data_IF_851972226745
#
_entry.id   IF_851972226745
#
_cell.length_a   1.000
_cell.length_b   1.000
_cell.length_c   1.000
_cell.angle_alpha   90.00
_cell.angle_beta   90.00
_cell.angle_gamma   90.00
#
_symmetry.space_group_name_H-M   'P 1'
#
loop_
_entity.id
_entity.type
_entity.pdbx_description
1 polymer ?
#
# COMPACT_ATOMS: atom_id res chain seq x y z
N UNK A 1 -93.51 -18.29 -92.29
CA UNK A 1 -93.21 -17.03 -91.58
C UNK A 1 -93.07 -17.22 -90.34
N UNK A 2 -94.14 -17.18 -89.40
CA UNK A 2 -94.30 -17.20 -87.94
C UNK A 2 -93.38 -19.01 -87.43
N UNK A 3 -93.46 -20.01 -87.84
CA UNK A 3 -92.38 -21.32 -87.22
C UNK A 3 -90.59 -20.41 -87.77
N UNK A 4 -90.35 -19.72 -88.80
CA UNK A 4 -89.23 -19.37 -88.78
C UNK A 4 -88.47 -18.32 -87.35
N UNK A 5 -89.63 -17.22 -87.74
CA UNK A 5 -88.99 -16.21 -86.55
C UNK A 5 -89.53 -16.70 -85.35
N UNK A 6 -90.54 -17.90 -84.92
CA UNK A 6 -90.25 -18.90 -83.70
C UNK A 6 -88.61 -19.16 -83.00
N UNK A 7 -88.68 -20.10 -83.98
CA UNK A 7 -87.24 -21.11 -84.14
C UNK A 7 -85.79 -19.96 -84.12
N UNK A 8 -85.99 -18.93 -84.37
CA UNK A 8 -85.10 -18.09 -84.67
C UNK A 8 -84.76 -17.16 -83.12
N UNK A 9 -85.88 -16.98 -82.82
CA UNK A 9 -86.01 -16.08 -81.55
C UNK A 9 -85.88 -17.16 -80.28
N UNK A 10 -86.06 -18.31 -80.61
CA UNK A 10 -86.21 -19.35 -79.16
C UNK A 10 -84.65 -19.59 -79.42
N UNK A 11 -84.10 -19.60 -80.73
CA UNK A 11 -82.69 -20.49 -80.61
C UNK A 11 -81.68 -19.63 -80.41
N UNK A 12 -81.90 -17.69 -80.99
CA UNK A 12 -81.33 -17.03 -80.34
C UNK A 12 -81.45 -16.77 -78.76
N UNK A 13 -82.87 -16.61 -78.43
CA UNK A 13 -82.55 -16.06 -77.07
C UNK A 13 -82.43 -17.23 -76.05
N UNK A 14 -82.46 -18.63 -76.25
CA UNK A 14 -82.22 -19.63 -75.25
C UNK A 14 -80.14 -19.53 -75.62
N UNK A 15 -79.68 -19.63 -76.71
CA UNK A 15 -77.94 -19.50 -77.02
C UNK A 15 -77.54 -18.58 -76.07
N UNK A 16 -78.05 -17.01 -76.08
CA UNK A 16 -77.57 -15.86 -75.67
C UNK A 16 -78.13 -16.30 -74.22
N UNK A 17 -78.93 -16.40 -73.77
CA UNK A 17 -78.95 -16.38 -71.93
C UNK A 17 -78.17 -17.03 -71.55
N UNK A 18 -78.05 -19.05 -72.54
CA UNK A 18 -77.53 -19.86 -72.02
C UNK A 18 -75.51 -19.43 -71.84
N UNK A 19 -75.17 -19.04 -72.87
CA UNK A 19 -74.26 -18.49 -73.10
C UNK A 19 -73.54 -17.32 -72.04
N UNK A 20 -74.45 -15.93 -71.98
CA UNK A 20 -74.22 -15.06 -71.27
C UNK A 20 -74.57 -15.83 -69.84
N UNK A 21 -75.69 -16.15 -69.29
CA UNK A 21 -75.56 -16.64 -67.67
C UNK A 21 -74.50 -17.61 -67.30
N UNK A 22 -73.83 -18.40 -68.10
CA UNK A 22 -73.11 -19.73 -68.01
C UNK A 22 -71.21 -18.74 -67.83
N UNK A 23 -71.11 -18.19 -69.09
CA UNK A 23 -70.05 -17.18 -69.38
C UNK A 23 -70.05 -16.35 -67.53
N UNK A 24 -70.95 -15.42 -67.63
CA UNK A 24 -71.04 -14.65 -65.87
C UNK A 24 -71.07 -15.25 -64.61
N UNK A 25 -71.59 -15.96 -64.88
CA UNK A 25 -72.29 -16.36 -63.72
C UNK A 25 -70.32 -17.75 -63.72
N UNK A 26 -70.09 -18.87 -64.15
CA UNK A 26 -68.60 -19.23 -64.32
C UNK A 26 -67.53 -18.74 -64.79
N UNK A 27 -66.92 -17.68 -65.41
CA UNK A 27 -66.47 -17.46 -64.97
C UNK A 27 -66.37 -16.42 -64.29
N UNK A 28 -67.08 -14.98 -64.59
CA UNK A 28 -66.91 -14.03 -63.49
C UNK A 28 -67.21 -14.01 -62.08
N UNK A 29 -68.53 -15.11 -61.22
CA UNK A 29 -68.62 -15.27 -60.30
C UNK A 29 -67.28 -16.23 -59.48
N UNK A 30 -67.65 -17.50 -60.51
CA UNK A 30 -67.13 -18.62 -59.67
C UNK A 30 -65.56 -17.93 -60.17
N UNK A 31 -64.76 -17.90 -61.37
CA UNK A 31 -63.52 -17.52 -61.23
C UNK A 31 -62.56 -16.38 -60.77
N UNK A 32 -62.90 -15.26 -61.15
CA UNK A 32 -62.52 -14.59 -60.90
C UNK A 32 -63.23 -14.06 -59.40
N UNK A 33 -64.27 -14.07 -58.69
CA UNK A 33 -64.89 -13.75 -57.59
C UNK A 33 -64.13 -14.26 -56.66
N UNK A 34 -64.20 -15.85 -56.66
CA UNK A 34 -64.00 -16.74 -55.39
C UNK A 34 -62.57 -17.01 -55.69
N UNK A 35 -62.24 -17.36 -57.09
CA UNK A 35 -60.44 -17.75 -57.11
C UNK A 35 -59.64 -16.38 -56.70
N UNK A 36 -59.80 -15.62 -57.67
CA UNK A 36 -59.18 -14.57 -57.57
C UNK A 36 -58.81 -13.77 -56.20
N UNK A 37 -60.12 -13.26 -55.79
CA UNK A 37 -60.52 -12.52 -54.25
C UNK A 37 -59.93 -13.48 -53.20
N UNK A 38 -60.73 -14.73 -53.17
CA UNK A 38 -60.20 -15.20 -51.72
C UNK A 38 -58.76 -15.91 -51.97
N UNK A 39 -58.39 -16.20 -53.13
CA UNK A 39 -56.71 -16.30 -52.82
C UNK A 39 -55.74 -15.82 -52.89
N UNK A 40 -55.85 -14.69 -53.17
CA UNK A 40 -54.96 -13.59 -53.23
C UNK A 40 -54.97 -12.72 -51.76
N UNK A 41 -56.52 -12.65 -51.23
CA UNK A 41 -56.95 -12.13 -50.06
C UNK A 41 -56.22 -12.81 -48.78
N UNK A 42 -56.56 -14.30 -48.95
CA UNK A 42 -55.99 -15.14 -48.39
C UNK A 42 -54.75 -15.62 -48.38
N UNK A 43 -53.73 -15.69 -49.39
CA UNK A 43 -52.25 -15.60 -49.35
C UNK A 43 -51.82 -14.13 -49.19
N UNK A 44 -52.37 -13.50 -49.57
CA UNK A 44 -51.62 -12.17 -49.47
C UNK A 44 -51.94 -12.42 -47.55
N UNK A 45 -53.02 -12.11 -47.23
CA UNK A 45 -53.18 -11.44 -45.51
C UNK A 45 -51.91 -12.60 -44.70
N UNK A 46 -52.76 -13.95 -45.06
CA UNK A 46 -51.97 -15.06 -44.35
C UNK A 46 -50.43 -15.03 -44.54
N UNK A 47 -49.76 -15.02 -45.71
CA UNK A 47 -48.36 -14.53 -45.89
C UNK A 47 -47.85 -13.44 -45.16
N UNK A 48 -48.89 -12.09 -45.55
CA UNK A 48 -47.99 -10.90 -44.94
C UNK A 48 -47.52 -10.86 -43.51
N UNK A 49 -48.80 -11.70 -42.78
CA UNK A 49 -49.13 -11.35 -41.83
C UNK A 49 -48.28 -12.35 -41.06
N UNK A 50 -47.67 -13.58 -41.63
CA UNK A 50 -47.27 -14.66 -40.70
C UNK A 50 -45.81 -14.27 -40.93
N UNK A 51 -45.67 -14.20 -42.17
CA UNK A 51 -44.24 -13.05 -42.42
C UNK A 51 -43.95 -12.20 -41.71
N UNK A 52 -44.85 -11.19 -41.15
CA UNK A 52 -44.24 -10.20 -40.73
C UNK A 52 -44.39 -10.50 -39.16
N UNK A 53 -45.35 -11.05 -38.73
CA UNK A 53 -45.51 -11.08 -37.40
C UNK A 53 -44.37 -12.40 -37.02
N UNK A 54 -44.20 -13.24 -37.74
CA UNK A 54 -42.47 -14.03 -36.97
C UNK A 54 -41.64 -13.46 -37.41
N UNK A 55 -41.16 -12.95 -38.49
CA UNK A 55 -40.09 -12.29 -39.04
C UNK A 55 -39.71 -11.06 -37.92
N UNK A 56 -40.17 -10.36 -37.59
CA UNK A 56 -40.11 -9.25 -36.59
C UNK A 56 -40.46 -9.63 -35.65
N UNK A 57 -41.21 -10.49 -34.65
CA UNK A 57 -41.39 -11.10 -33.51
C UNK A 57 -39.89 -11.84 -32.87
N UNK A 58 -39.64 -12.82 -33.97
CA UNK A 58 -38.25 -13.73 -33.51
C UNK A 58 -36.64 -12.77 -34.05
N UNK A 59 -37.08 -11.99 -35.00
CA UNK A 59 -35.96 -11.19 -35.33
C UNK A 59 -35.97 -10.17 -33.99
N UNK A 60 -36.79 -9.48 -33.97
CA UNK A 60 -36.61 -8.78 -32.47
C UNK A 60 -36.56 -8.99 -31.29
N UNK A 61 -37.06 -10.30 -31.29
CA UNK A 61 -37.15 -10.86 -29.71
C UNK A 61 -35.42 -11.54 -29.62
N UNK A 62 -35.11 -12.41 -30.34
CA UNK A 62 -33.55 -12.95 -30.48
C UNK A 62 -32.70 -12.31 -30.54
N UNK A 63 -32.74 -11.09 -31.62
CA UNK A 63 -31.90 -9.62 -31.54
C UNK A 63 -31.80 -9.14 -30.24
N UNK A 64 -32.78 -8.63 -29.76
CA UNK A 64 -32.56 -7.59 -28.80
C UNK A 64 -32.21 -8.62 -27.66
N UNK A 65 -33.07 -9.93 -26.71
CA UNK A 65 -32.88 -10.72 -26.30
C UNK A 65 -31.31 -11.08 -25.64
N UNK A 66 -30.95 -11.26 -27.00
CA UNK A 66 -29.37 -11.84 -27.14
C UNK A 66 -28.75 -10.64 -27.15
N UNK A 67 -28.43 -9.29 -28.03
CA UNK A 67 -28.05 -8.30 -27.68
C UNK A 67 -27.65 -7.59 -26.39
N UNK A 68 -28.95 -7.69 -25.66
CA UNK A 68 -29.04 -6.86 -24.28
C UNK A 68 -29.16 -7.58 -23.36
N UNK A 69 -28.86 -9.36 -23.20
CA UNK A 69 -28.15 -9.80 -22.35
C UNK A 69 -27.22 -10.09 -22.60
N UNK A 70 -25.87 -10.82 -23.61
CA UNK A 70 -24.96 -10.82 -23.71
C UNK A 70 -24.10 -9.28 -23.53
N UNK A 71 -24.65 -8.43 -24.14
CA UNK A 71 -23.83 -7.06 -24.28
C UNK A 71 -24.18 -6.36 -22.32
N UNK A 72 -25.26 -6.32 -21.94
CA UNK A 72 -25.22 -6.66 -20.31
C UNK A 72 -23.73 -7.18 -19.78
N UNK A 73 -24.47 -8.53 -19.72
CA UNK A 73 -23.67 -9.41 -18.63
C UNK A 73 -21.83 -9.55 -19.44
N UNK A 74 -22.09 -9.70 -20.47
CA UNK A 74 -20.59 -9.48 -20.83
C UNK A 74 -20.16 -7.82 -20.50
N UNK A 75 -20.74 -6.86 -20.50
CA UNK A 75 -19.98 -5.54 -19.86
C UNK A 75 -20.06 -5.17 -18.56
N UNK A 76 -20.75 -5.73 -17.71
CA UNK A 76 -21.30 -5.94 -16.42
C UNK A 76 -20.23 -6.92 -15.75
N UNK A 77 -20.05 -8.24 -16.27
CA UNK A 77 -19.21 -9.14 -15.68
C UNK A 77 -18.03 -8.30 -16.26
N UNK A 78 -17.41 -8.19 -17.07
CA UNK A 78 -16.14 -7.45 -17.38
C UNK A 78 -15.83 -6.68 -16.77
N UNK A 79 -16.62 -5.17 -16.71
CA UNK A 79 -16.61 -3.99 -15.95
C UNK A 79 -16.24 -4.40 -14.67
N UNK A 80 -17.33 -5.00 -13.91
CA UNK A 80 -17.35 -4.65 -12.38
C UNK A 80 -15.61 -6.09 -11.70
N UNK A 81 -15.80 -6.86 -12.61
CA UNK A 81 -14.50 -7.74 -12.33
C UNK A 81 -13.47 -6.60 -12.19
N UNK A 82 -13.15 -6.55 -13.98
CA UNK A 82 -11.86 -5.31 -14.03
C UNK A 82 -11.50 -4.34 -13.38
N UNK A 83 -12.56 -3.78 -13.44
CA UNK A 83 -12.20 -2.02 -12.03
C UNK A 83 -12.30 -2.79 -10.82
N UNK A 84 -13.52 -3.76 -10.17
CA UNK A 84 -13.37 -3.79 -8.48
C UNK A 84 -11.86 -4.81 -8.57
N UNK A 85 -11.77 -5.42 -9.12
CA UNK A 85 -10.22 -6.44 -9.02
C UNK A 85 -8.88 -5.55 -9.09
N UNK A 86 -8.77 -4.97 -10.17
CA UNK A 86 -7.67 -4.15 -10.40
C UNK A 86 -7.57 -2.97 -9.62
N UNK A 87 -8.91 -2.04 -9.39
CA UNK A 87 -9.19 -0.72 -9.04
C UNK A 87 -8.51 -1.47 -6.90
N UNK A 88 -9.29 -2.21 -6.58
CA UNK A 88 -9.49 -2.56 -4.97
C UNK A 88 -8.08 -3.60 -4.65
N UNK A 89 -7.99 -4.33 -5.24
CA UNK A 89 -6.72 -5.24 -5.09
C UNK A 89 -5.92 -4.60 -5.30
N UNK A 90 -5.27 -4.41 -6.47
CA UNK A 90 -3.91 -3.80 -7.23
C UNK A 90 -3.46 -2.60 -6.30
N UNK A 91 -4.52 -1.43 -6.58
CA UNK A 91 -4.00 -0.01 -6.43
C UNK A 91 -4.33 0.15 -4.15
N UNK A 92 -5.38 -0.54 -4.00
CA UNK A 92 -5.11 -0.27 -2.28
C UNK A 92 -4.50 -1.35 -1.33
N UNK A 93 -3.91 -2.57 -2.40
CA UNK A 93 -2.99 -3.41 -1.24
C UNK A 93 -1.96 -2.79 -1.77
N UNK A 94 -1.30 -2.85 -2.98
CA UNK A 94 0.22 -2.27 -3.22
C UNK A 94 0.16 -0.88 -2.61
N UNK A 95 -0.37 0.25 -2.49
CA UNK A 95 -0.47 1.61 -1.99
C UNK A 95 0.17 1.28 -0.45
N UNK A 96 -1.24 0.23 0.37
CA UNK A 96 -1.52 0.50 1.74
C UNK A 96 -0.05 -0.63 2.05
N UNK A 97 0.57 -1.95 1.21
CA UNK A 97 1.70 -2.31 1.77
C UNK A 97 2.69 -1.84 1.48
N UNK A 98 2.65 -0.43 0.41
CA UNK A 98 4.11 0.38 0.74
C UNK A 98 4.07 1.18 1.85
N UNK A 99 2.52 1.70 1.99
CA UNK A 99 2.52 2.84 2.95
C UNK A 99 3.09 2.18 4.60
N UNK A 100 2.43 0.88 4.59
CA UNK A 100 2.89 0.00 6.17
C UNK A 100 4.55 0.12 6.21
N UNK A 101 4.68 -0.26 5.08
CA UNK A 101 6.34 -0.80 4.47
C UNK A 101 7.35 0.23 5.51
N UNK A 102 7.12 1.09 4.63
CA UNK A 102 7.73 3.03 4.56
C UNK A 102 7.37 3.23 6.17
N UNK A 103 6.22 3.07 6.93
CA UNK A 103 5.58 3.66 8.07
C UNK A 103 6.70 2.63 8.71
N UNK A 104 6.22 1.45 8.74
CA UNK A 104 7.61 0.49 9.30
C UNK A 104 9.11 0.59 9.97
N UNK A 105 9.42 1.03 8.51
CA UNK A 105 11.24 1.08 8.21
C UNK A 105 11.35 2.73 8.24
N UNK A 106 10.82 3.35 8.15
CA UNK A 106 10.84 4.98 8.86
C UNK A 106 10.90 5.24 10.18
N UNK A 107 9.63 4.30 11.08
CA UNK A 107 9.52 4.43 12.21
C UNK A 107 10.94 3.28 12.64
N UNK A 108 11.22 2.09 12.51
CA UNK A 108 11.78 1.32 13.47
C UNK A 108 13.72 2.03 12.87
N UNK A 109 14.12 2.29 11.68
CA UNK A 109 15.07 3.20 11.48
C UNK A 109 15.07 4.55 12.53
N UNK A 110 14.16 5.17 12.49
CA UNK A 110 14.72 6.51 13.38
C UNK A 110 14.46 6.37 14.36
N UNK A 111 13.60 5.34 15.01
CA UNK A 111 13.36 4.90 16.44
C UNK A 111 15.09 4.63 16.78
N UNK A 112 15.51 3.35 16.30
CA UNK A 112 16.73 2.58 16.45
C UNK A 112 17.45 3.69 16.79
N UNK A 113 17.85 4.43 15.39
CA UNK A 113 18.91 5.24 15.51
C UNK A 113 19.31 6.56 16.36
N UNK A 114 17.96 7.28 16.37
CA UNK A 114 17.84 8.13 17.64
C UNK A 114 18.17 7.62 18.87
N UNK A 115 17.35 6.35 19.48
CA UNK A 115 17.76 5.76 20.77
C UNK A 115 19.06 5.66 20.95
N UNK A 116 19.59 4.94 19.70
CA UNK A 116 20.75 4.01 20.05
C UNK A 116 21.88 5.36 19.92
N UNK A 117 21.86 6.45 19.32
CA UNK A 117 22.52 7.68 19.52
C UNK A 117 22.49 8.21 20.78
N UNK A 118 21.00 8.59 21.44
CA UNK A 118 21.07 9.42 22.33
C UNK A 118 21.12 8.18 23.95
N UNK A 119 21.19 7.06 24.29
CA UNK A 119 21.68 6.21 24.45
C UNK A 119 23.28 6.21 24.48
N UNK A 120 23.79 5.65 23.43
CA UNK A 120 25.56 6.00 23.58
C UNK A 120 26.05 6.78 24.03
N UNK A 121 25.76 7.96 23.38
CA UNK A 121 25.83 9.50 23.69
C UNK A 121 25.90 9.65 25.24
N UNK A 122 24.72 9.64 25.86
CA UNK A 122 24.58 9.97 27.26
C UNK A 122 25.16 8.49 28.14
N UNK A 123 25.50 7.47 27.69
CA UNK A 123 26.21 6.92 28.31
C UNK A 123 28.21 6.78 28.33
N UNK A 124 28.62 7.19 27.64
CA UNK A 124 29.72 7.86 27.37
C UNK A 124 30.15 9.21 27.72
N UNK A 125 29.01 10.33 27.73
CA UNK A 125 29.10 11.28 28.63
C UNK A 125 29.53 11.25 29.91
N UNK A 126 28.42 10.18 30.77
CA UNK A 126 28.45 9.62 32.15
C UNK A 126 29.90 9.15 32.53
N UNK A 127 30.30 8.24 31.46
CA UNK A 127 31.42 7.57 31.35
C UNK A 127 32.64 8.61 31.55
N UNK A 128 32.63 9.94 30.43
CA UNK A 128 33.48 10.67 30.74
C UNK A 128 33.63 11.30 32.03
N UNK A 129 32.70 11.50 32.85
CA UNK A 129 32.43 12.23 33.98
C UNK A 129 32.55 11.34 35.27
N UNK A 130 32.52 10.29 35.29
CA UNK A 130 33.25 9.07 36.14
C UNK A 130 34.62 9.24 36.03
N UNK A 131 34.93 9.26 35.29
CA UNK A 131 36.79 8.91 34.99
C UNK A 131 37.46 10.39 35.29
N UNK A 132 36.76 11.36 35.20
CA UNK A 132 37.00 12.59 35.47
C UNK A 132 37.02 13.03 36.94
N UNK A 133 36.00 12.67 37.45
CA UNK A 133 36.20 12.54 38.80
C UNK A 133 36.72 11.98 39.26
N UNK A 134 37.11 10.48 39.15
CA UNK A 134 37.76 9.61 39.65
C UNK A 134 39.31 9.68 39.53
N UNK A 135 39.74 10.51 38.61
CA UNK A 135 41.48 10.77 38.36
C UNK A 135 41.43 12.48 39.02
N UNK A 136 40.52 12.76 39.53
CA UNK A 136 40.11 14.36 39.61
C UNK A 136 40.47 13.80 41.29
N UNK A 137 39.93 13.14 41.75
CA UNK A 137 39.57 12.98 43.30
C UNK A 137 40.77 11.87 43.57
N UNK A 138 41.64 11.44 42.88
CA UNK A 138 42.75 10.30 42.94
C UNK A 138 43.75 10.98 42.98
N UNK A 139 43.92 11.86 41.56
CA UNK A 139 45.39 12.66 41.68
C UNK A 139 44.89 13.72 42.70
N UNK A 140 44.18 14.62 42.72
CA UNK A 140 44.18 15.68 44.08
C UNK A 140 44.25 15.28 45.89
N UNK A 141 43.73 13.82 46.52
CA UNK A 141 43.79 12.56 47.44
C UNK A 141 45.29 12.20 47.46
N UNK A 142 45.90 11.85 46.54
CA UNK A 142 47.03 11.29 46.29
C UNK A 142 48.34 12.42 46.35
N UNK A 143 48.30 13.04 45.51
CA UNK A 143 49.05 13.82 45.78
C UNK A 143 49.55 14.83 47.02
N UNK A 144 48.39 15.58 47.24
CA UNK A 144 48.33 16.16 48.59
C UNK A 144 48.17 15.77 49.85
N UNK A 145 47.76 14.51 50.09
CA UNK A 145 47.68 13.39 51.21
C UNK A 145 49.28 13.10 51.18
N UNK A 146 49.66 12.27 50.06
CA UNK A 146 51.02 11.61 49.92
C UNK A 146 52.50 13.14 50.10
N UNK A 147 52.14 14.01 48.77
CA UNK A 147 53.17 14.66 48.60
C UNK A 147 53.11 15.66 50.45
N UNK A 148 52.23 16.13 50.89
CA UNK A 148 51.61 16.94 52.13
C UNK A 148 52.46 16.09 53.16
N UNK A 149 52.07 14.56 53.39
CA UNK A 149 52.20 13.93 54.69
C UNK A 149 53.42 13.31 54.55
N UNK A 150 53.77 12.79 53.50
CA UNK A 150 55.20 12.60 53.17
C UNK A 150 56.35 13.85 53.46
N UNK A 151 56.15 14.44 52.50
CA UNK A 151 56.98 15.73 52.83
C UNK A 151 57.07 16.45 54.35
N UNK A 152 56.17 16.33 54.65
CA UNK A 152 56.14 17.32 55.85
C UNK A 152 56.48 16.08 57.16
N UNK A 153 56.35 15.12 57.27
CA UNK A 153 56.49 13.92 58.42
C UNK A 153 58.10 13.83 58.10
N UNK A 154 58.40 13.47 56.50
CA UNK A 154 59.96 13.39 56.31
C UNK A 154 60.62 14.07 56.42
N UNK A 155 60.39 15.35 56.22
CA UNK A 155 61.26 16.66 56.31
C UNK A 155 61.47 17.00 57.61
N UNK A 156 60.27 17.34 58.70
CA UNK A 156 60.22 17.32 59.85
C UNK A 156 60.95 16.50 60.76
N UNK A 157 60.42 14.97 60.82
CA UNK A 157 61.48 13.83 61.23
C UNK A 157 63.08 13.83 60.96
N UNK A 158 62.90 13.55 59.76
CA UNK A 158 64.36 13.83 59.23
C UNK A 158 65.12 14.91 59.74
N UNK A 159 64.94 16.12 59.46
CA UNK A 159 65.63 17.85 60.16
C UNK A 159 65.29 17.51 61.29
N UNK A 160 64.68 17.42 62.18
CA UNK A 160 64.48 17.56 63.87
C UNK A 160 65.95 16.54 63.92
N UNK A 161 65.24 15.12 63.48
CA UNK A 161 65.58 14.07 64.54
C UNK A 161 67.70 14.29 63.63
N UNK A 162 68.14 14.79 62.93
CA UNK A 162 69.31 14.48 62.51
C UNK A 162 69.73 15.93 62.76
N UNK A 163 68.95 17.09 62.97
CA UNK A 163 69.68 18.41 63.18
C UNK A 163 70.18 18.15 64.33
N UNK A 164 68.98 17.98 65.19
CA UNK A 164 68.73 17.99 67.12
C UNK A 164 70.27 16.86 67.33
N UNK A 165 70.12 15.40 66.79
CA UNK A 165 71.04 14.27 67.52
C UNK A 165 72.84 15.25 66.44
N UNK A 166 72.66 14.99 65.52
CA UNK A 166 73.91 16.02 64.56
C UNK A 166 74.29 17.12 65.44
N UNK A 167 73.67 17.93 65.62
CA UNK A 167 74.03 19.10 66.34
C UNK A 167 74.21 19.25 67.78
N UNK A 168 73.43 18.80 68.83
CA UNK A 168 73.82 18.10 69.97
C UNK A 168 75.04 17.15 70.30
N UNK A 169 74.89 16.05 69.54
CA UNK A 169 75.89 15.25 70.09
C UNK A 169 77.52 16.10 69.11
N UNK A 170 77.45 15.94 67.88
CA UNK A 170 79.04 16.60 67.09
C UNK A 170 79.19 17.89 68.28
N UNK A 171 78.63 19.02 68.76
CA UNK A 171 78.51 20.00 69.47
C UNK A 171 79.01 19.95 70.90
N UNK A 172 78.65 18.67 71.44
CA UNK A 172 78.49 18.39 72.96
C UNK A 172 80.20 17.13 73.18
N UNK A 173 80.13 16.54 72.34
CA UNK A 173 80.93 15.50 72.41
C UNK A 173 82.69 16.48 71.69
N UNK A 174 82.16 17.31 70.24
CA UNK A 174 83.64 18.35 70.42
C UNK A 174 84.23 19.55 71.28
N UNK A 175 82.88 19.82 72.12
CA UNK A 175 83.06 21.12 73.06
C UNK A 175 84.00 20.32 74.38
N UNK A 176 83.21 19.31 74.66
CA UNK A 176 83.60 18.77 76.17
C UNK A 176 85.04 18.19 75.91
N UNK A 177 85.01 17.10 74.44
CA UNK A 177 86.47 16.84 74.57
C UNK A 177 87.73 18.38 74.37
N UNK A 178 87.37 19.05 73.64
CA UNK A 178 88.27 20.21 73.15
C UNK A 178 88.52 20.74 74.72
N UNK A 179 87.20 21.48 75.43
CA UNK A 179 87.64 21.95 76.46
C UNK A 179 88.01 21.28 77.53
N UNK A 180 87.91 19.68 77.72
CA UNK A 180 88.47 18.92 78.73
C UNK A 180 90.13 18.79 78.45
N UNK A 181 90.49 18.71 77.27
CA UNK A 181 91.58 18.89 76.72
C UNK A 181 92.60 19.76 77.09
N UNK A 182 92.02 21.22 76.26
CA UNK A 182 92.27 22.53 76.72
C UNK A 182 93.05 22.92 78.25
N UNK A 183 91.71 22.26 79.11
CA UNK A 183 91.97 22.49 80.64
C UNK A 183 92.88 21.75 80.81
N UNK A 184 92.92 20.07 80.68
CA UNK A 184 94.14 19.54 80.99
C UNK A 184 95.38 20.71 80.40
N UNK A 185 95.50 20.90 79.74
CA UNK A 185 96.82 21.51 78.96
C UNK A 185 97.21 22.60 79.79
N UNK A 186 95.57 23.55 79.71
CA UNK A 186 96.31 24.89 80.69
C UNK A 186 96.76 24.81 82.13
N UNK A 187 95.98 23.40 82.77
CA UNK A 187 96.56 22.52 84.19
C UNK A 187 97.96 22.42 84.45
N UNK A 188 98.45 21.64 83.10
CA UNK A 188 99.75 21.48 83.07
C UNK A 188 101.31 22.00 82.56
N UNK A 189 100.66 23.34 82.56
CA UNK A 189 101.88 24.36 82.52
C UNK A 189 101.23 25.22 83.55
#
# INVERSE_FOLDING_TARGET
MTTYIHTYIHTYILTYIHTYIHTYIHTYILNTYIHTYIHTYIHTYIHTYIHTYIHTYIHTYIHTYIHTYIHTYIHTYIHTYIHTYIHTYYIHTYIHTLHTYIHTYILTYIHTYIHTYIHTYIHTYLLYIHTYIHTYIHTYIHTYIHTYIHTYIHTYIHTYIHTYIHTYIHTYIHTYIHTYIHNILRKRT
#
